data_IF_323295673687
#
_entry.id   IF_323295673687
#
_cell.length_a   1.000
_cell.length_b   1.000
_cell.length_c   1.000
_cell.angle_alpha   90.00
_cell.angle_beta   90.00
_cell.angle_gamma   90.00
#
_symmetry.space_group_name_H-M   'P 1'
#
loop_
_entity.id
_entity.type
_entity.pdbx_description
1 polymer ?
#
# COMPACT_ATOMS: atom_id res chain seq x y z
N UNK A 1 29.79 -2.98 -3.94
CA UNK A 1 30.13 -4.57 -3.47
C UNK A 1 29.40 -4.87 -1.71
N UNK A 2 29.55 -4.12 -0.85
CA UNK A 2 29.56 -4.28 0.84
C UNK A 2 27.70 -4.70 1.13
N UNK A 3 26.92 -3.88 -0.04
CA UNK A 3 25.68 -3.83 0.14
C UNK A 3 25.07 -5.76 0.27
N UNK A 4 25.59 -6.22 -0.65
CA UNK A 4 25.21 -7.57 -1.05
C UNK A 4 25.67 -8.53 -0.46
N UNK A 5 26.72 -8.62 0.58
CA UNK A 5 27.75 -9.49 1.03
C UNK A 5 26.73 -9.84 2.52
N UNK A 6 25.61 -8.75 3.10
CA UNK A 6 24.90 -8.69 4.27
C UNK A 6 23.75 -9.50 4.05
N UNK A 7 22.68 -9.26 3.22
CA UNK A 7 21.93 -10.97 2.50
C UNK A 7 22.21 -11.94 2.19
N UNK A 8 23.45 -12.43 2.04
CA UNK A 8 24.06 -13.41 1.72
C UNK A 8 24.41 -14.41 2.71
N UNK A 9 25.06 -13.63 3.52
CA UNK A 9 25.70 -13.73 4.43
C UNK A 9 24.92 -14.18 5.54
N UNK A 10 23.76 -13.42 5.69
CA UNK A 10 22.44 -13.81 6.59
C UNK A 10 21.70 -15.26 6.33
N UNK A 11 21.86 -15.11 4.70
CA UNK A 11 21.04 -16.42 4.57
C UNK A 11 21.45 -18.01 5.13
N UNK A 12 23.29 -17.59 4.44
CA UNK A 12 23.98 -18.53 5.00
C UNK A 12 24.08 -19.22 6.51
N UNK A 13 24.15 -18.26 7.09
CA UNK A 13 24.22 -18.39 8.28
C UNK A 13 22.97 -18.81 9.13
N UNK A 14 21.34 -18.77 8.83
CA UNK A 14 20.23 -19.01 8.89
C UNK A 14 20.66 -20.66 8.10
N UNK A 15 20.93 -20.87 7.27
CA UNK A 15 20.83 -22.19 6.54
C UNK A 15 22.14 -23.33 7.68
N UNK A 16 22.88 -22.80 7.93
CA UNK A 16 23.47 -23.63 9.18
C UNK A 16 23.29 -23.89 10.19
N UNK A 17 22.48 -22.76 10.99
CA UNK A 17 21.59 -22.63 12.16
C UNK A 17 20.78 -23.78 11.91
N UNK A 18 19.94 -23.66 10.88
CA UNK A 18 18.94 -24.91 10.83
C UNK A 18 18.93 -26.50 10.41
N UNK A 19 20.45 -26.30 9.55
CA UNK A 19 20.83 -27.36 9.46
C UNK A 19 21.39 -28.30 10.57
N UNK A 20 22.03 -27.10 11.50
CA UNK A 20 23.11 -28.09 12.87
C UNK A 20 21.87 -28.36 14.06
N UNK A 21 20.48 -28.22 13.59
CA UNK A 21 19.33 -28.15 14.29
C UNK A 21 19.18 -27.24 15.66
N UNK A 22 20.02 -25.82 16.05
CA UNK A 22 20.00 -24.89 16.74
C UNK A 22 19.05 -24.14 16.81
N UNK A 23 18.49 -24.05 15.55
CA UNK A 23 16.49 -23.47 15.72
C UNK A 23 15.64 -24.29 15.16
N UNK A 24 14.98 -24.63 15.29
CA UNK A 24 13.44 -25.38 15.41
C UNK A 24 12.94 -24.96 13.84
N UNK A 25 13.30 -25.99 12.83
CA UNK A 25 12.94 -26.02 11.61
C UNK A 25 11.65 -26.29 11.53
N UNK A 26 10.79 -26.19 12.51
CA UNK A 26 9.43 -26.60 12.25
C UNK A 26 8.89 -25.39 12.39
N UNK A 27 9.38 -24.39 12.75
CA UNK A 27 8.87 -22.81 12.81
C UNK A 27 9.79 -21.78 11.85
N UNK A 28 11.17 -22.37 11.88
CA UNK A 28 11.95 -21.83 11.45
C UNK A 28 12.43 -22.34 10.18
N UNK A 29 11.68 -22.94 9.02
CA UNK A 29 12.32 -23.42 7.88
C UNK A 29 13.62 -22.94 7.47
N UNK A 30 14.57 -23.89 6.80
CA UNK A 30 15.66 -23.32 6.10
C UNK A 30 15.64 -23.13 4.89
N UNK A 31 15.82 -21.54 4.42
CA UNK A 31 16.22 -21.37 2.97
C UNK A 31 16.11 -22.18 1.96
N UNK A 32 16.86 -23.25 2.19
CA UNK A 32 17.03 -24.19 1.09
C UNK A 32 15.02 -24.68 1.04
N UNK A 33 14.16 -25.30 1.60
CA UNK A 33 13.30 -25.68 1.38
C UNK A 33 12.27 -24.52 1.83
N UNK A 34 12.54 -23.53 1.75
CA UNK A 34 11.52 -22.08 1.53
C UNK A 34 11.96 -21.95 0.09
N UNK A 35 13.05 -22.05 -0.41
CA UNK A 35 13.41 -22.02 -2.02
C UNK A 35 12.81 -23.12 -2.78
N UNK A 36 12.46 -24.58 -2.29
CA UNK A 36 11.81 -25.79 -3.03
C UNK A 36 10.32 -25.65 -2.82
N UNK A 37 10.04 -25.02 -1.81
CA UNK A 37 8.65 -24.91 -2.28
C UNK A 37 8.31 -23.48 -2.93
N UNK A 38 8.70 -22.86 -2.77
CA UNK A 38 8.69 -21.62 -4.11
C UNK A 38 9.02 -22.03 -5.00
N UNK A 39 9.36 -23.31 -5.97
CA UNK A 39 9.59 -23.96 -6.78
C UNK A 39 7.96 -24.60 -7.14
N UNK A 40 7.75 -25.47 -6.07
CA UNK A 40 6.92 -26.31 -6.34
C UNK A 40 5.07 -25.38 -6.27
N UNK A 41 5.37 -24.24 -5.76
CA UNK A 41 4.05 -23.55 -5.73
C UNK A 41 4.15 -22.77 -7.27
N UNK A 42 5.47 -22.20 -7.36
CA UNK A 42 5.07 -21.50 -9.10
C UNK A 42 5.11 -22.83 -10.00
N UNK A 43 5.45 -24.12 -10.31
CA UNK A 43 5.51 -24.88 -10.84
C UNK A 43 4.11 -25.68 -11.29
N UNK A 44 3.51 -25.62 -9.84
CA UNK A 44 2.04 -26.01 -9.50
C UNK A 44 0.95 -25.08 -10.09
N UNK A 45 1.65 -24.09 -10.65
CA UNK A 45 0.72 -22.79 -11.05
C UNK A 45 0.01 -21.92 -9.51
N UNK A 46 -0.19 -22.62 -8.11
CA UNK A 46 -0.94 -22.01 -7.41
C UNK A 46 -0.01 -20.36 -6.77
N UNK A 47 0.79 -20.20 -6.97
CA UNK A 47 1.55 -18.84 -6.88
C UNK A 47 1.01 -17.82 -7.31
N UNK A 48 0.89 -18.26 -9.06
CA UNK A 48 0.75 -16.94 -9.86
C UNK A 48 -0.88 -16.79 -9.65
N UNK A 49 -1.08 -17.92 -9.19
CA UNK A 49 -2.94 -17.84 -9.27
C UNK A 49 -2.95 -16.47 -8.33
N UNK A 50 -2.82 -17.25 -7.07
CA UNK A 50 -2.53 -16.12 -5.78
C UNK A 50 -2.12 -14.73 -5.66
N UNK A 51 -1.48 -14.64 -6.55
CA UNK A 51 -0.52 -13.55 -6.43
C UNK A 51 -1.38 -12.27 -7.76
N UNK A 52 -1.76 -13.05 -8.62
CA UNK A 52 -2.86 -11.93 -9.24
C UNK A 52 -3.94 -11.69 -9.25
N UNK A 53 -4.32 -12.69 -8.10
CA UNK A 53 -5.89 -12.53 -7.61
C UNK A 53 -5.56 -11.34 -6.80
N UNK A 54 -4.75 -11.20 -5.64
CA UNK A 54 -3.69 -10.12 -4.28
C UNK A 54 -4.10 -9.07 -5.60
N UNK A 55 -3.47 -9.15 -6.05
CA UNK A 55 -2.66 -8.07 -7.41
C UNK A 55 -3.72 -7.24 -7.84
N UNK A 56 -4.91 -8.21 -8.33
CA UNK A 56 -6.29 -7.54 -9.09
C UNK A 56 -6.96 -6.49 -7.70
N UNK A 57 -6.32 -7.61 -6.39
CA UNK A 57 -7.51 -6.37 -5.02
C UNK A 57 -7.04 -5.58 -4.77
N UNK A 58 -5.42 -5.55 -5.38
CA UNK A 58 -4.25 -4.17 -4.77
C UNK A 58 -4.78 -2.95 -5.42
N UNK A 59 -4.83 -3.30 -6.50
CA UNK A 59 -4.46 -2.23 -7.48
C UNK A 59 -5.88 -2.00 -7.86
N UNK A 60 -7.11 -2.32 -7.55
CA UNK A 60 -8.65 -2.04 -7.69
C UNK A 60 -8.90 -1.14 -6.46
N UNK A 61 -8.61 -1.79 -5.38
CA UNK A 61 -8.80 -0.95 -4.40
C UNK A 61 -7.78 0.46 -3.95
N UNK A 62 -6.90 0.03 -4.37
CA UNK A 62 -5.93 1.76 -4.45
C UNK A 62 -6.60 2.36 -5.14
N UNK A 63 -6.68 2.27 -6.55
CA UNK A 63 -7.45 3.00 -7.39
C UNK A 63 -9.05 3.78 -6.62
N UNK A 64 -9.82 2.75 -6.36
CA UNK A 64 -11.08 3.04 -5.94
C UNK A 64 -11.06 4.05 -4.75
N UNK A 65 -9.74 4.20 -3.96
CA UNK A 65 -9.83 4.56 -2.79
C UNK A 65 -8.91 6.30 -2.80
N UNK A 66 -7.79 5.84 -4.33
CA UNK A 66 -6.66 7.28 -3.71
C UNK A 66 -7.21 8.07 -4.49
N UNK A 67 -8.12 7.52 -5.72
CA UNK A 67 -8.63 8.15 -6.93
C UNK A 67 -10.10 9.57 -5.75
N UNK A 68 -10.78 9.02 -5.36
CA UNK A 68 -11.75 9.77 -4.47
C UNK A 68 -10.63 10.59 -3.22
N UNK A 69 -9.83 10.25 -2.67
CA UNK A 69 -9.24 10.43 -1.52
C UNK A 69 -8.59 11.35 -2.18
N UNK A 70 -7.66 11.93 -3.94
CA UNK A 70 -7.09 12.66 -4.22
C UNK A 70 -8.18 13.96 -4.87
N UNK A 71 -9.14 13.74 -5.26
CA UNK A 71 -9.89 14.79 -5.57
C UNK A 71 -10.84 15.05 -4.08
N UNK A 72 -10.91 14.61 -3.34
CA UNK A 72 -11.45 15.33 -2.08
C UNK A 72 -11.20 16.34 -1.23
N UNK A 73 -9.24 15.15 -1.61
CA UNK A 73 -8.29 16.58 -0.39
C UNK A 73 -7.95 17.55 -1.55
N UNK A 74 -7.97 17.52 -2.50
CA UNK A 74 -7.23 18.62 -3.42
C UNK A 74 -8.56 19.52 -2.96
N UNK A 75 -9.75 19.46 -3.05
CA UNK A 75 -10.95 19.90 -3.01
C UNK A 75 -11.08 21.03 -1.59
N UNK A 76 -10.91 19.86 -0.35
CA UNK A 76 -10.65 20.22 0.95
C UNK A 76 -9.15 21.05 1.01
N UNK A 77 -8.03 20.85 0.27
CA UNK A 77 -7.27 21.56 0.25
C UNK A 77 -7.28 23.64 -0.13
N UNK A 78 -8.29 23.03 -1.10
CA UNK A 78 -8.10 24.22 -1.93
C UNK A 78 -9.84 25.42 -1.57
N UNK A 79 -10.48 24.99 -0.67
CA UNK A 79 -11.62 25.27 -0.81
C UNK A 79 -11.93 25.45 0.68
N UNK A 80 -11.49 26.49 1.88
CA UNK A 80 -11.64 26.45 3.21
C UNK A 80 -12.99 25.78 3.44
N UNK A 81 -14.15 26.41 2.68
CA UNK A 81 -15.52 26.05 3.24
C UNK A 81 -15.95 24.55 2.91
N UNK A 82 -15.36 23.60 2.01
CA UNK A 82 -15.61 22.22 2.14
C UNK A 82 -14.26 21.80 3.47
N UNK A 83 -13.57 21.99 3.45
CA UNK A 83 -12.44 21.83 4.46
C UNK A 83 -13.37 21.80 5.69
N UNK A 84 -14.11 23.02 6.04
CA UNK A 84 -14.82 23.26 7.25
C UNK A 84 -15.93 21.78 7.89
N UNK A 85 -16.38 21.78 6.39
CA UNK A 85 -17.38 20.75 6.53
C UNK A 85 -16.68 19.11 6.51
N UNK A 86 -15.79 19.01 6.15
CA UNK A 86 -15.44 17.46 6.20
C UNK A 86 -14.29 16.81 6.94
N UNK A 87 -13.51 18.31 7.45
CA UNK A 87 -12.39 17.89 8.53
C UNK A 87 -13.15 17.20 9.76
N UNK A 88 -14.35 17.60 10.38
CA UNK A 88 -15.05 16.90 11.48
C UNK A 88 -15.38 15.25 10.87
N UNK A 89 -15.65 15.23 9.74
CA UNK A 89 -16.18 13.73 9.35
C UNK A 89 -15.11 12.85 9.36
N UNK A 90 -14.11 13.58 8.29
CA UNK A 90 -12.60 12.58 8.39
C UNK A 90 -12.17 12.64 9.45
N UNK A 91 -12.17 13.16 10.37
CA UNK A 91 -11.26 12.92 12.08
C UNK A 91 -12.35 12.47 12.79
N UNK A 92 -13.45 11.97 12.37
CA UNK A 92 -14.44 11.08 13.60
C UNK A 92 -14.51 9.73 12.76
N UNK A 93 -14.41 9.59 11.35
CA UNK A 93 -14.30 8.01 10.70
C UNK A 93 -12.69 7.88 10.62
N UNK A 94 -11.72 8.37 10.20
CA UNK A 94 -10.33 7.86 9.99
C UNK A 94 -9.78 7.30 11.30
N UNK A 95 -9.88 7.30 12.51
CA UNK A 95 -9.85 6.48 13.95
C UNK A 95 -10.11 5.12 13.54
N UNK A 96 -11.57 5.14 12.84
CA UNK A 96 -11.85 3.57 12.90
C UNK A 96 -11.22 2.75 11.83
N UNK A 97 -10.68 1.41 13.18
CA UNK A 97 -9.98 0.38 12.35
C UNK A 97 -10.61 0.03 10.81
N UNK A 98 -10.12 -0.05 9.74
CA UNK A 98 -10.62 -0.49 8.80
C UNK A 98 -11.16 -1.93 8.55
N UNK A 99 -9.97 -2.85 9.12
CA UNK A 99 -10.63 -4.40 9.00
C UNK A 99 -11.61 -4.46 9.76
N UNK A 100 -12.32 -3.98 10.97
CA UNK A 100 -13.47 -3.77 11.99
C UNK A 100 -14.31 -3.69 11.27
N UNK A 101 -14.14 -2.85 9.91
CA UNK A 101 -15.36 -2.95 9.18
C UNK A 101 -15.90 -3.91 8.07
N UNK A 102 -14.72 -4.77 8.24
CA UNK A 102 -14.71 -5.89 7.20
C UNK A 102 -16.06 -6.56 7.28
N UNK A 103 -16.84 -7.31 8.91
CA UNK A 103 -17.84 -8.25 9.05
C UNK A 103 -19.13 -7.04 8.38
N UNK A 104 -19.20 -6.15 8.42
CA UNK A 104 -20.30 -5.22 8.08
C UNK A 104 -20.03 -4.86 5.93
N UNK A 105 -19.17 -4.61 6.08
CA UNK A 105 -18.85 -4.70 4.14
C UNK A 105 -18.97 -6.11 3.88
N UNK A 106 -18.94 -7.34 4.34
CA UNK A 106 -19.20 -8.74 4.07
C UNK A 106 -20.72 -8.82 3.66
N UNK A 107 -21.62 -8.01 4.67
CA UNK A 107 -23.00 -8.50 4.67
C UNK A 107 -23.51 -7.40 3.60
N UNK A 108 -22.75 -6.20 3.77
CA UNK A 108 -23.83 -5.82 2.32
C UNK A 108 -22.95 -5.92 1.11
N UNK A 109 -22.27 -6.93 0.93
CA UNK A 109 -21.41 -7.10 -0.95
C UNK A 109 -21.33 -8.60 -1.02
N UNK A 110 -21.04 -9.46 0.24
CA UNK A 110 -20.84 -10.39 0.04
C UNK A 110 -19.42 -11.03 0.20
N UNK A 111 -19.23 -12.80 0.32
CA UNK A 111 -17.75 -12.90 0.42
C UNK A 111 -17.66 -12.79 -0.81
N UNK A 112 -16.63 -12.56 -1.69
CA UNK A 112 -16.25 -12.56 -3.04
C UNK A 112 -15.13 -11.45 -3.22
N UNK A 113 -14.72 -10.15 -4.34
CA UNK A 113 -13.40 -9.77 -4.48
C UNK A 113 -13.53 -8.61 -4.38
N UNK A 114 -15.15 -8.16 -4.31
CA UNK A 114 -15.55 -6.64 -4.30
C UNK A 114 -15.79 -6.16 -2.57
N UNK A 115 -15.58 -7.02 -1.44
CA UNK A 115 -15.62 -6.79 -0.75
C UNK A 115 -14.19 -6.47 0.41
N UNK A 116 -13.24 -7.56 -0.33
CA UNK A 116 -11.80 -7.13 -0.13
C UNK A 116 -11.12 -6.15 -0.42
N UNK A 117 -11.64 -5.44 -1.37
CA UNK A 117 -11.69 -4.07 -3.00
C UNK A 117 -12.18 -2.93 -1.98
N UNK A 118 -13.38 -2.94 -1.35
CA UNK A 118 -13.61 -1.92 -0.67
C UNK A 118 -13.29 -1.42 1.08
N UNK A 119 -12.62 -2.51 1.49
CA UNK A 119 -11.74 -2.62 2.66
C UNK A 119 -10.38 -1.80 2.04
N UNK A 120 -10.05 -1.82 1.06
CA UNK A 120 -8.68 -1.60 0.83
C UNK A 120 -8.97 -0.25 0.58
N UNK A 121 -9.93 0.09 -0.43
CA UNK A 121 -10.15 1.58 -0.63
C UNK A 121 -10.58 2.03 0.06
N UNK A 122 -11.40 1.87 1.48
CA UNK A 122 -11.68 2.86 2.36
C UNK A 122 -10.46 3.16 3.04
N UNK A 123 -9.30 2.15 3.69
CA UNK A 123 -8.31 2.00 4.01
C UNK A 123 -6.88 3.63 2.99
N UNK A 124 -7.03 3.52 1.78
CA UNK A 124 -5.94 4.24 0.86
C UNK A 124 -6.64 5.54 0.69
N UNK A 125 -8.14 5.70 1.12
CA UNK A 125 -8.80 6.65 1.19
C UNK A 125 -8.48 7.83 2.21
N UNK A 126 -8.37 7.05 2.92
CA UNK A 126 -8.02 8.59 4.35
C UNK A 126 -6.96 8.80 4.03
N UNK A 127 -5.98 8.08 3.77
CA UNK A 127 -4.08 8.79 3.72
C UNK A 127 -3.88 8.94 2.56
N UNK A 128 -4.46 9.01 1.15
CA UNK A 128 -4.63 9.88 0.40
C UNK A 128 -5.10 11.49 0.43
N UNK A 129 -6.19 11.39 0.81
CA UNK A 129 -6.90 12.52 1.15
C UNK A 129 -6.45 13.41 2.18
N UNK A 130 -5.91 13.14 3.69
CA UNK A 130 -5.47 13.60 4.67
C UNK A 130 -3.82 14.17 4.01
N UNK A 131 -3.16 13.33 2.96
CA UNK A 131 -1.91 14.07 3.09
C UNK A 131 -1.71 14.83 1.49
N UNK A 132 -2.94 14.54 0.47
CA UNK A 132 -3.41 15.70 -0.28
C UNK A 132 -3.67 16.79 0.00
N UNK A 133 -4.58 17.04 1.09
CA UNK A 133 -5.09 18.06 1.83
C UNK A 133 -4.35 19.03 2.31
N UNK A 134 -3.23 18.29 3.34
CA UNK A 134 -2.14 18.91 3.72
C UNK A 134 -1.54 19.10 2.71
N UNK A 135 -1.01 18.55 1.87
CA UNK A 135 0.07 19.21 0.94
C UNK A 135 -0.37 20.46 0.15
N UNK A 136 -1.83 20.55 -0.23
CA UNK A 136 -1.88 22.07 -0.38
C UNK A 136 -1.90 22.86 0.48
N UNK A 137 -2.82 22.64 1.66
CA UNK A 137 -2.67 23.33 2.67
C UNK A 137 -1.27 24.12 3.45
N UNK A 138 -0.44 23.55 3.28
CA UNK A 138 0.78 23.92 4.32
C UNK A 138 2.07 24.56 3.21
N UNK A 139 1.42 24.82 1.81
CA UNK A 139 2.24 25.69 0.90
C UNK A 139 2.23 27.07 1.52
N UNK A 140 3.71 27.42 1.56
CA UNK A 140 3.96 28.78 2.43
C UNK A 140 3.07 30.28 1.16
N UNK A 141 2.42 30.84 2.70
CA UNK A 141 1.53 32.10 2.23
C UNK A 141 2.43 33.07 0.92
N UNK A 142 3.63 32.94 1.15
CA UNK A 142 4.41 33.90 0.18
C UNK A 142 4.25 33.34 -1.20
N UNK A 143 4.07 32.04 -1.74
CA UNK A 143 3.74 31.92 -2.92
C UNK A 143 2.41 32.43 -3.12
N UNK A 144 1.22 32.26 -2.53
CA UNK A 144 -0.05 33.06 -3.18
C UNK A 144 0.01 34.41 -3.11
N UNK A 145 1.05 35.31 -1.97
CA UNK A 145 1.43 36.97 -2.22
C UNK A 145 2.28 37.12 -3.71
N UNK A 146 3.40 36.51 -4.06
CA UNK A 146 3.99 36.58 -5.33
C UNK A 146 2.73 35.99 -6.51
N UNK A 147 2.11 35.30 -6.37
CA UNK A 147 0.88 35.31 -7.07
C UNK A 147 0.31 36.04 -7.52
N UNK A 148 -0.57 36.42 -6.64
CA UNK A 148 -1.21 37.87 -6.45
C UNK A 148 -0.56 38.80 -7.29
N UNK A 149 0.79 39.37 -6.78
CA UNK A 149 1.49 40.44 -7.54
C UNK A 149 1.55 40.50 -8.91
N UNK A 150 2.17 39.25 -9.27
CA UNK A 150 2.35 39.27 -10.76
C UNK A 150 0.87 39.10 -11.41
N UNK A 151 -0.18 39.08 -10.57
CA UNK A 151 -1.77 39.28 -11.40
C UNK A 151 -2.09 37.85 -11.61
N UNK A 152 -1.62 36.59 -11.07
CA UNK A 152 -2.63 35.24 -11.65
C UNK A 152 -3.45 35.07 -10.82
N UNK A 153 -4.82 34.69 -11.55
CA UNK A 153 -5.92 34.59 -11.38
C UNK A 153 -5.82 33.04 -9.80
N UNK A 154 -6.86 33.42 -9.11
CA UNK A 154 -7.13 32.40 -8.29
C UNK A 154 -7.07 30.15 -9.38
N UNK A 155 -7.35 30.70 -10.19
CA UNK A 155 -7.27 29.37 -11.11
C UNK A 155 -5.50 29.18 -11.73
N UNK A 156 -5.25 30.18 -11.93
CA UNK A 156 -3.87 30.60 -12.48
C UNK A 156 -3.03 29.97 -11.14
N UNK A 157 -2.81 30.50 -9.93
CA UNK A 157 -1.83 30.14 -8.62
C UNK A 157 -2.38 28.71 -8.45
N UNK A 158 -4.05 28.09 -8.48
CA UNK A 158 -4.03 26.90 -8.37
C UNK A 158 -3.01 26.12 -9.34
N UNK A 159 -3.15 26.28 -10.88
CA UNK A 159 -2.83 25.11 -11.55
C UNK A 159 -1.44 25.30 -11.44
N UNK A 160 -0.44 26.45 -11.95
CA UNK A 160 0.87 26.83 -12.00
C UNK A 160 1.27 26.73 -10.53
N UNK A 161 0.77 27.14 -8.99
CA UNK A 161 1.83 27.49 -8.30
C UNK A 161 1.56 26.08 -7.03
N UNK A 162 -0.37 25.68 -7.10
CA UNK A 162 -0.88 25.22 -5.71
C UNK A 162 -0.70 24.03 -5.86
N UNK A 163 -1.26 23.19 -7.53
CA UNK A 163 -0.99 22.16 -7.38
C UNK A 163 0.45 21.10 -7.47
N UNK A 164 1.65 22.07 -8.40
CA UNK A 164 2.53 21.73 -8.53
C UNK A 164 3.26 21.48 -7.01
N UNK A 165 3.39 23.11 -6.34
CA UNK A 165 3.78 22.60 -4.74
C UNK A 165 3.00 21.49 -4.18
N UNK A 166 1.79 20.57 -4.09
CA UNK A 166 1.45 19.66 -3.28
C UNK A 166 1.71 18.45 -4.13
N UNK A 167 1.84 18.30 -4.91
CA UNK A 167 2.75 16.86 -5.68
C UNK A 167 3.61 16.06 -4.51
N UNK A 168 4.77 16.69 -4.25
CA UNK A 168 5.42 15.71 -3.05
C UNK A 168 4.92 14.96 -2.51
N UNK A 169 4.06 16.22 -1.90
CA UNK A 169 3.24 15.11 -0.27
C UNK A 169 1.86 14.51 -0.90
N UNK A 170 1.37 15.17 -1.64
CA UNK A 170 0.33 13.68 -2.56
C UNK A 170 0.94 12.25 -2.91
N UNK A 171 2.25 12.73 -3.53
CA UNK A 171 2.86 11.47 -3.40
C UNK A 171 3.46 10.48 -2.70
N UNK A 172 3.52 11.48 -1.48
CA UNK A 172 4.09 10.74 -0.06
C UNK A 172 2.40 9.92 0.05
N UNK A 173 1.37 11.00 0.01
CA UNK A 173 0.20 10.20 0.55
C UNK A 173 0.06 8.69 -0.40
N UNK A 174 0.26 8.56 -1.67
CA UNK A 174 -0.02 7.61 -2.37
C UNK A 174 1.18 6.29 -2.00
N UNK A 175 2.00 6.91 -2.14
CA UNK A 175 3.05 5.74 -1.31
C UNK A 175 2.27 4.76 -0.33
N UNK A 176 2.13 5.90 1.17
CA UNK A 176 1.64 5.51 1.98
C UNK A 176 0.31 4.41 2.19
N UNK A 177 -1.06 5.23 0.95
CA UNK A 177 -1.42 4.41 0.78
C UNK A 177 -1.84 3.14 0.11
N UNK A 178 -1.08 3.32 -0.55
CA UNK A 178 0.23 1.85 -1.43
C UNK A 178 0.33 0.79 0.06
N UNK A 179 1.20 1.25 0.74
CA UNK A 179 1.44 0.41 1.71
C UNK A 179 0.68 -0.25 2.55
N UNK A 180 -0.98 1.02 2.89
CA UNK A 180 -1.75 0.16 3.36
C UNK A 180 -2.65 -0.54 2.93
N UNK A 181 -2.88 -0.27 1.75
CA UNK A 181 -3.51 -1.52 0.82
C UNK A 181 -2.71 -2.91 1.20
N UNK A 182 -1.48 -2.80 0.74
CA UNK A 182 -0.59 -3.77 0.57
C UNK A 182 -0.98 -4.63 2.42
N UNK A 183 -1.33 -3.87 3.21
CA UNK A 183 -1.41 -4.53 4.87
C UNK A 183 -2.59 -4.52 4.93
N UNK A 184 -3.76 -3.87 4.69
CA UNK A 184 -5.14 -4.44 4.51
C UNK A 184 -5.58 -6.02 3.98
N UNK A 185 -5.02 -6.10 2.10
CA UNK A 185 -5.23 -6.95 1.57
C UNK A 185 -4.96 -8.85 2.72
N UNK A 186 -3.93 -8.42 3.11
CA UNK A 186 -3.05 -9.85 3.58
C UNK A 186 -4.31 -10.13 5.10
N UNK A 187 -4.57 -8.95 5.35
CA UNK A 187 -5.66 -9.63 6.52
C UNK A 187 -7.30 -9.46 5.91
N UNK A 188 -7.41 -9.06 4.90
CA UNK A 188 -8.70 -9.67 4.29
C UNK A 188 -8.84 -10.67 3.42
N UNK A 189 -7.94 -11.61 2.98
CA UNK A 189 -7.58 -12.32 2.30
C UNK A 189 -7.59 -13.82 3.64
N UNK A 190 -7.30 -13.55 4.59
CA UNK A 190 -7.42 -14.31 5.76
C UNK A 190 -8.77 -14.79 6.04
N UNK A 191 -9.77 -14.27 5.58
CA UNK A 191 -11.26 -14.49 6.07
C UNK A 191 -11.86 -14.53 5.09
N UNK A 192 -12.17 -15.56 4.61
CA UNK A 192 -13.51 -15.89 3.53
C UNK A 192 -12.82 -15.91 2.19
N UNK A 193 -11.66 -16.14 1.94
CA UNK A 193 -11.10 -16.30 0.66
C UNK A 193 -10.76 -17.38 0.15
N UNK A 194 -10.56 -17.79 -0.79
CA UNK A 194 -9.90 -18.91 -1.78
C UNK A 194 -8.98 -18.97 -2.37
N UNK A 195 -8.07 -17.94 -2.68
CA UNK A 195 -7.03 -17.55 -3.16
C UNK A 195 -6.91 -16.26 -3.04
N UNK A 196 -5.26 -16.01 -2.97
CA UNK A 196 -4.80 -14.66 -2.42
C UNK A 196 -3.47 -15.27 -1.75
N UNK A 197 -2.42 -14.33 -1.58
CA UNK A 197 -1.27 -14.30 -0.95
C UNK A 197 -1.17 -14.38 0.61
N UNK A 198 -2.50 -13.85 1.12
CA UNK A 198 -2.80 -13.75 1.85
C UNK A 198 -3.63 -14.87 2.74
N UNK A 199 -4.46 -15.40 1.63
CA UNK A 199 -5.66 -16.73 1.94
C UNK A 199 -4.27 -17.73 1.96
N UNK A 200 -3.05 -17.98 1.33
CA UNK A 200 -1.83 -18.81 1.40
C UNK A 200 -0.87 -19.02 2.43
N UNK A 201 -0.84 -17.49 3.31
CA UNK A 201 -0.26 -17.31 4.73
C UNK A 201 -1.16 -18.07 5.38
N UNK A 202 -2.66 -17.83 5.38
CA UNK A 202 -3.36 -18.43 6.20
C UNK A 202 -3.35 -20.10 6.08
N UNK A 203 -3.59 -20.59 5.05
CA UNK A 203 -3.74 -21.87 4.88
C UNK A 203 -2.72 -22.35 4.84
N UNK A 204 -1.20 -22.36 4.62
CA UNK A 204 -0.06 -22.52 4.72
C UNK A 204 0.30 -22.35 6.27
N UNK A 205 -0.74 -21.97 7.07
CA UNK A 205 -0.29 -22.30 8.69
C UNK A 205 -1.13 -22.92 9.37
N UNK A 206 -2.63 -23.31 9.00
CA UNK A 206 -3.60 -24.22 9.68
C UNK A 206 -3.00 -25.43 8.96
N UNK A 207 -2.48 -26.13 7.67
CA UNK A 207 -1.79 -27.07 7.39
C UNK A 207 -0.57 -27.44 7.51
N UNK A 208 0.19 -26.41 8.82
CA UNK A 208 1.61 -26.13 9.35
C UNK A 208 2.66 -26.50 7.94
N UNK A 209 2.39 -25.79 6.88
CA UNK A 209 3.53 -25.96 5.81
C UNK A 209 4.13 -24.65 5.96
N UNK A 210 4.81 -24.61 6.84
CA UNK A 210 5.67 -23.28 6.87
C UNK A 210 6.28 -22.99 6.09
N UNK A 211 7.30 -23.59 4.78
CA UNK A 211 7.90 -23.17 4.10
C UNK A 211 7.20 -22.27 3.16
N UNK A 212 5.80 -22.90 2.76
CA UNK A 212 4.80 -22.16 2.27
C UNK A 212 4.59 -20.67 2.42
N UNK A 213 4.21 -21.09 3.91
CA UNK A 213 4.04 -19.36 4.68
C UNK A 213 5.40 -18.45 4.40
N UNK A 214 6.30 -18.41 4.27
CA UNK A 214 7.70 -17.94 4.60
C UNK A 214 7.67 -17.88 2.76
N UNK A 215 7.36 -18.49 2.03
CA UNK A 215 7.37 -17.90 0.76
C UNK A 215 6.08 -16.90 0.15
N UNK A 216 5.12 -16.87 0.91
CA UNK A 216 4.25 -16.13 0.53
C UNK A 216 4.60 -14.38 1.14
N UNK A 217 5.07 -14.74 2.38
CA UNK A 217 6.06 -13.41 2.79
C UNK A 217 6.85 -13.04 2.20
N UNK A 218 8.12 -13.37 2.00
CA UNK A 218 8.91 -13.08 0.57
C UNK A 218 8.19 -12.18 -0.63
N UNK A 219 7.13 -12.98 -1.48
CA UNK A 219 5.89 -12.41 -2.48
C UNK A 219 6.21 -11.28 -1.70
N UNK A 220 5.23 -11.36 -0.71
CA UNK A 220 4.59 -9.75 -0.32
C UNK A 220 5.56 -8.72 0.05
N UNK A 221 6.95 -8.82 0.99
CA UNK A 221 7.82 -8.24 0.59
C UNK A 221 8.59 -7.45 -0.87
N UNK A 222 8.41 -8.42 -1.94
CA UNK A 222 8.60 -8.50 -3.29
C UNK A 222 8.00 -7.61 -3.50
N UNK A 223 6.49 -7.29 -3.15
CA UNK A 223 5.48 -6.85 -4.05
C UNK A 223 5.38 -5.20 -3.34
N UNK A 224 5.75 -5.16 -1.85
CA UNK A 224 6.29 -4.02 -1.38
C UNK A 224 6.93 -2.88 -2.01
N UNK A 225 8.34 -3.40 -1.86
CA UNK A 225 9.39 -3.07 -2.93
C UNK A 225 9.20 -2.64 -4.14
N UNK A 226 8.35 -3.81 -5.06
CA UNK A 226 8.11 -2.92 -6.36
C UNK A 226 7.25 -2.07 -6.73
N UNK A 227 6.31 -1.91 -6.04
CA UNK A 227 5.16 -1.10 -5.41
C UNK A 227 6.20 0.45 -5.22
N UNK A 228 6.85 0.22 -4.32
CA UNK A 228 7.83 1.70 -4.14
C UNK A 228 8.15 2.32 -5.22
N UNK A 229 9.22 0.97 -5.69
CA UNK A 229 10.01 1.52 -7.24
C UNK A 229 8.94 2.02 -8.32
N UNK A 230 8.38 1.51 -8.25
CA UNK A 230 7.11 2.00 -9.64
C UNK A 230 6.68 3.51 -9.28
N UNK A 231 6.21 3.44 -7.99
CA UNK A 231 5.65 4.98 -7.26
C UNK A 231 6.91 5.96 -7.22
N UNK A 232 8.01 5.35 -7.32
CA UNK A 232 8.98 6.38 -7.35
C UNK A 232 9.90 6.90 -8.34
N UNK A 233 9.38 5.96 -9.44
CA UNK A 233 9.34 6.29 -11.30
C UNK A 233 8.26 7.06 -11.06
N UNK A 234 7.07 6.66 -10.94
CA UNK A 234 6.39 8.17 -11.65
C UNK A 234 6.37 8.85 -11.13
N UNK A 235 6.73 9.40 -9.50
CA UNK A 235 7.19 10.65 -9.36
C UNK A 235 8.34 11.26 -9.64
N UNK A 236 9.31 10.70 -10.29
CA UNK A 236 10.61 11.11 -10.75
C UNK A 236 10.02 12.00 -12.36
N UNK A 237 9.52 10.93 -13.00
CA UNK A 237 8.43 11.88 -14.27
C UNK A 237 7.34 12.33 -14.03
N UNK A 238 6.63 12.84 -12.98
CA UNK A 238 5.71 13.84 -13.24
C UNK A 238 6.40 14.96 -11.91
N UNK A 239 7.34 14.73 -11.16
CA UNK A 239 7.74 15.65 -10.31
C UNK A 239 9.43 16.04 -10.43
N UNK A 240 10.02 16.50 -11.85
CA UNK A 240 12.01 16.30 -11.87
C UNK A 240 11.96 17.56 -11.12
N UNK A 241 11.42 18.42 -10.45
CA UNK A 241 12.19 19.39 -10.49
C UNK A 241 12.38 19.03 -9.14
N UNK A 242 11.90 18.01 -8.29
CA UNK A 242 12.13 17.49 -7.08
C UNK A 242 13.25 17.14 -6.73
N UNK A 243 14.09 16.41 -7.60
CA UNK A 243 15.10 15.50 -7.56
C UNK A 243 16.32 16.50 -8.37
N UNK A 244 16.09 17.53 -8.70
CA UNK A 244 16.86 18.48 -9.16
C UNK A 244 17.58 19.51 -8.45
#
# INVERSE_FOLDING_TARGET
>A
MQQIISPIAILIVWEILADLKLIDTRFFPAPSMIFHSFINLLTTGILLNDLSVSLFRIIGGFIVGAVPGLIIGLTMGLFPIIRNILDPIVAATYPIPKLALMPLIMIMFGLNDLEKIVVIAIGTFFIVLMNTAAGVINLDRIYMDVARNYGASKKDYYLTVALPGALPMIFTGLKLGMGMALLLIVAAEMNGASSGIGYRIWESYNIFDIPAMFVSFIIMSILGYVFTIILDLIEKLIIPWKHN
#
